data_IF_114592403717
#
_entry.id   IF_114592403717
#
_cell.length_a   1.000
_cell.length_b   1.000
_cell.length_c   1.000
_cell.angle_alpha   90.00
_cell.angle_beta   90.00
_cell.angle_gamma   90.00
#
_symmetry.space_group_name_H-M   'P 1'
#
loop_
_entity.id
_entity.type
_entity.pdbx_description
1 polymer ?
#
# COMPACT_ATOMS: atom_id res chain seq x y z
N UNK A 1 -55.52 -19.37 -33.21
CA UNK A 1 -56.51 -19.04 -32.65
C UNK A 1 -55.64 -19.57 -31.56
N UNK A 2 -54.75 -19.18 -30.32
CA UNK A 2 -54.74 -18.90 -29.47
C UNK A 2 -56.13 -19.88 -28.13
N UNK A 3 -55.10 -20.17 -26.91
CA UNK A 3 -54.88 -19.21 -25.50
C UNK A 3 -53.76 -19.85 -24.47
N UNK A 4 -52.76 -19.35 -24.50
CA UNK A 4 -52.30 -18.93 -22.82
C UNK A 4 -53.85 -18.71 -21.65
N UNK A 5 -53.93 -19.43 -20.14
CA UNK A 5 -52.26 -18.78 -19.45
C UNK A 5 -51.95 -19.72 -18.96
N UNK A 6 -51.65 -19.49 -17.58
CA UNK A 6 -50.65 -18.67 -16.20
C UNK A 6 -49.90 -19.02 -15.63
N UNK A 7 -49.13 -18.03 -15.15
CA UNK A 7 -47.38 -18.19 -14.44
C UNK A 7 -48.44 -17.54 -13.14
N UNK A 8 -47.99 -18.87 -11.80
CA UNK A 8 -47.51 -17.57 -10.70
C UNK A 8 -46.50 -18.35 -10.09
N UNK A 9 -45.56 -17.10 -9.73
CA UNK A 9 -44.48 -17.38 -8.86
C UNK A 9 -43.97 -17.95 -7.94
N UNK A 10 -42.76 -18.27 -7.66
CA UNK A 10 -41.80 -18.74 -6.89
C UNK A 10 -40.38 -17.52 -7.62
N UNK A 11 -40.36 -16.51 -6.81
CA UNK A 11 -39.28 -16.06 -6.44
C UNK A 11 -38.95 -15.89 -4.79
N UNK A 12 -38.17 -16.83 -3.96
CA UNK A 12 -38.31 -17.02 -2.80
C UNK A 12 -36.85 -17.47 -2.15
N UNK A 13 -36.58 -16.28 -1.57
CA UNK A 13 -34.73 -16.77 -0.76
C UNK A 13 -33.85 -17.30 -1.08
N UNK A 14 -33.09 -16.75 -1.61
CA UNK A 14 -31.24 -17.07 -1.76
C UNK A 14 -30.37 -15.87 -1.88
N UNK A 15 -30.89 -14.94 -1.84
CA UNK A 15 -30.40 -13.44 -1.56
C UNK A 15 -30.49 -12.28 -0.41
N UNK A 16 -30.69 -13.22 0.45
CA UNK A 16 -30.78 -12.06 1.85
C UNK A 16 -29.62 -12.79 3.10
N UNK A 17 -29.46 -14.51 2.74
CA UNK A 17 -27.99 -14.92 3.67
C UNK A 17 -26.72 -14.76 3.47
N UNK A 18 -26.88 -13.95 2.06
CA UNK A 18 -25.06 -14.47 2.05
C UNK A 18 -24.87 -12.80 2.59
N UNK A 19 -25.58 -11.72 3.05
CA UNK A 19 -25.06 -10.41 3.20
C UNK A 19 -25.67 -9.88 5.08
N UNK A 20 -26.08 -10.89 5.34
CA UNK A 20 -26.35 -11.60 6.90
C UNK A 20 -25.21 -12.17 7.69
N UNK A 21 -24.13 -12.81 6.69
CA UNK A 21 -22.92 -13.08 6.99
C UNK A 21 -21.69 -12.46 6.66
N UNK A 22 -21.94 -11.56 6.18
CA UNK A 22 -20.71 -10.62 6.00
C UNK A 22 -20.92 -9.20 6.84
N UNK A 23 -22.37 -8.93 7.02
CA UNK A 23 -22.66 -7.85 8.67
C UNK A 23 -22.48 -8.75 9.93
N UNK A 24 -22.37 -9.78 9.85
CA UNK A 24 -21.94 -10.32 11.18
C UNK A 24 -21.12 -10.57 11.55
N UNK A 25 -19.80 -10.53 10.87
CA UNK A 25 -17.98 -10.96 10.90
C UNK A 25 -17.73 -9.63 11.73
N UNK A 26 -18.13 -8.18 11.48
CA UNK A 26 -17.57 -7.23 11.86
C UNK A 26 -17.91 -6.96 13.93
N UNK A 27 -18.06 -8.02 14.19
CA UNK A 27 -17.54 -8.18 15.66
C UNK A 27 -16.72 -9.46 16.22
N UNK A 28 -15.46 -8.74 15.96
CA UNK A 28 -14.48 -9.69 16.51
C UNK A 28 -14.26 -8.79 17.66
N UNK A 29 -14.19 -9.67 18.80
CA UNK A 29 -13.61 -10.05 20.08
C UNK A 29 -12.73 -8.46 20.28
N UNK A 30 -13.50 -7.72 21.83
CA UNK A 30 -12.83 -7.20 22.64
C UNK A 30 -11.42 -7.30 23.50
N UNK A 31 -11.24 -8.76 23.21
CA UNK A 31 -9.77 -9.25 23.80
C UNK A 31 -8.63 -8.83 23.02
N UNK A 32 -8.98 -8.76 21.61
CA UNK A 32 -7.90 -8.10 20.40
C UNK A 32 -7.64 -6.18 20.78
N UNK A 33 -8.54 -5.99 21.01
CA UNK A 33 -8.57 -4.36 21.09
C UNK A 33 -7.89 -4.30 21.98
N UNK A 34 -7.58 -4.69 22.97
CA UNK A 34 -7.28 -4.59 24.87
C UNK A 34 -6.07 -4.31 24.51
N UNK A 35 -5.17 -5.18 24.28
CA UNK A 35 -3.56 -5.42 23.88
C UNK A 35 -3.61 -5.04 22.72
N UNK A 36 -3.33 -4.05 21.72
CA UNK A 36 -3.23 -3.61 21.04
C UNK A 36 -2.96 -1.78 21.43
N UNK A 37 -3.75 -1.48 22.72
CA UNK A 37 -3.20 -0.21 23.73
C UNK A 37 -2.22 -0.34 24.38
N UNK A 38 -1.36 -1.52 24.71
CA UNK A 38 -0.19 -1.68 25.12
C UNK A 38 1.05 -1.45 24.68
N UNK A 39 1.39 -1.19 23.51
CA UNK A 39 2.65 -1.03 22.84
C UNK A 39 2.96 0.21 23.18
N UNK A 40 4.10 0.97 23.77
CA UNK A 40 4.79 2.02 24.09
C UNK A 40 4.25 3.23 23.29
N UNK A 41 3.80 4.43 24.22
CA UNK A 41 4.23 5.85 23.79
C UNK A 41 5.01 6.25 22.56
N UNK A 42 5.40 5.82 21.58
CA UNK A 42 5.60 6.26 20.62
C UNK A 42 5.14 7.88 20.42
N UNK A 43 5.60 8.93 20.63
CA UNK A 43 5.04 10.43 20.67
C UNK A 43 4.61 10.36 19.33
N UNK A 44 3.57 10.28 18.65
CA UNK A 44 3.17 10.28 17.09
C UNK A 44 3.56 11.48 16.43
N UNK A 45 4.56 11.46 15.30
CA UNK A 45 4.68 12.61 14.47
C UNK A 45 3.86 12.48 13.58
N UNK A 46 2.52 12.95 13.44
CA UNK A 46 1.57 13.18 12.52
C UNK A 46 2.36 14.34 11.28
N UNK A 47 3.01 13.70 9.93
CA UNK A 47 2.86 14.67 9.09
C UNK A 47 1.06 14.95 8.68
N UNK A 48 0.87 15.98 9.06
CA UNK A 48 0.00 16.94 9.14
C UNK A 48 0.06 17.08 7.50
N UNK A 49 -1.43 16.96 7.25
CA UNK A 49 -1.56 17.03 6.15
C UNK A 49 -1.49 18.73 5.76
N UNK A 50 -0.59 19.51 4.66
CA UNK A 50 -0.66 20.84 5.00
C UNK A 50 -2.00 21.50 5.23
N UNK A 51 -1.80 22.63 6.24
CA UNK A 51 -2.99 22.94 6.89
C UNK A 51 -4.26 23.80 6.19
N UNK A 52 -3.94 23.41 4.84
CA UNK A 52 -4.64 23.81 3.87
C UNK A 52 -4.50 23.04 2.71
N UNK A 53 -5.46 22.81 1.66
CA UNK A 53 -5.66 22.01 0.01
C UNK A 53 -3.79 22.43 -0.34
N UNK A 54 -3.18 21.07 -0.90
CA UNK A 54 -2.03 21.06 -1.40
C UNK A 54 -2.11 22.45 -3.01
N UNK A 55 -1.71 23.37 -2.64
CA UNK A 55 -1.81 24.21 -3.05
C UNK A 55 -1.60 24.22 -4.72
N UNK A 56 -2.21 23.75 -5.54
CA UNK A 56 -2.74 23.86 -6.65
C UNK A 56 -1.98 24.91 -7.18
N UNK A 57 -1.60 25.99 -7.10
CA UNK A 57 -1.00 27.24 -7.42
C UNK A 57 0.47 27.51 -6.93
N UNK A 58 1.04 26.69 -6.09
CA UNK A 58 2.35 27.00 -5.23
C UNK A 58 3.33 26.56 -6.65
N UNK A 59 3.75 27.85 -6.42
CA UNK A 59 5.11 27.67 -8.00
C UNK A 59 5.95 27.37 -7.60
N UNK A 60 5.97 25.73 -8.85
CA UNK A 60 6.86 24.62 -8.41
C UNK A 60 8.00 25.18 -8.27
N UNK A 61 8.68 26.71 -8.68
CA UNK A 61 10.11 26.95 -8.93
C UNK A 61 10.76 28.14 -7.65
N UNK A 62 9.18 28.47 -6.35
CA UNK A 62 9.63 28.86 -5.37
C UNK A 62 10.76 27.95 -4.44
N UNK A 63 11.66 28.50 -3.68
CA UNK A 63 12.57 27.86 -3.13
C UNK A 63 12.65 29.24 -1.94
N UNK A 64 13.14 28.55 -0.91
CA UNK A 64 13.88 29.00 0.27
C UNK A 64 15.40 28.82 0.51
N UNK A 65 15.94 29.74 1.18
CA UNK A 65 17.19 29.14 1.04
C UNK A 65 17.66 29.01 2.84
N UNK A 66 18.13 27.75 3.63
CA UNK A 66 18.57 28.03 4.62
C UNK A 66 19.70 29.21 5.51
N UNK A 67 18.79 29.43 6.32
CA UNK A 67 20.19 30.89 6.78
C UNK A 67 20.60 30.70 7.97
N UNK A 68 19.98 30.62 8.83
CA UNK A 68 20.02 30.39 10.01
C UNK A 68 19.32 29.24 11.05
N UNK A 69 20.30 28.36 11.76
CA UNK A 69 19.56 27.27 12.71
C UNK A 69 18.76 28.39 13.99
N UNK A 70 17.83 28.08 14.77
CA UNK A 70 17.69 29.04 15.97
C UNK A 70 17.61 28.01 17.04
N UNK A 71 17.66 26.62 17.00
CA UNK A 71 17.74 25.35 18.34
C UNK A 71 17.65 24.12 17.21
N UNK A 72 17.56 23.02 18.18
CA UNK A 72 17.79 21.92 17.17
C UNK A 72 17.12 21.64 16.45
N UNK A 73 15.83 21.81 16.37
CA UNK A 73 14.85 21.09 15.12
C UNK A 73 14.44 22.91 14.48
N UNK A 74 14.58 24.01 15.05
CA UNK A 74 13.62 25.35 14.28
C UNK A 74 15.06 25.96 13.15
N UNK A 75 14.83 26.10 12.36
CA UNK A 75 15.44 26.70 11.73
C UNK A 75 14.59 28.12 10.87
N UNK A 76 15.74 29.02 10.17
CA UNK A 76 15.37 30.16 9.40
C UNK A 76 15.65 30.33 7.84
N UNK A 77 14.70 30.35 7.38
CA UNK A 77 15.29 30.76 4.87
C UNK A 77 14.62 31.42 4.74
N UNK A 78 15.32 32.47 3.82
CA UNK A 78 15.38 33.48 3.25
C UNK A 78 14.34 33.09 1.74
N UNK A 79 13.76 33.53 0.97
CA UNK A 79 13.09 33.63 -0.27
C UNK A 79 12.50 34.85 -0.50
N UNK A 80 12.10 35.22 -2.22
CA UNK A 80 11.82 36.04 -2.97
C UNK A 80 10.69 35.85 -3.27
N UNK A 81 9.54 34.37 -2.53
CA UNK A 81 8.22 34.12 -3.20
C UNK A 81 7.63 33.83 -2.02
N UNK A 82 6.31 34.46 -2.05
CA UNK A 82 5.44 34.92 -1.27
C UNK A 82 4.36 33.52 -0.62
N UNK A 83 4.56 32.14 -1.59
CA UNK A 83 3.54 31.66 -1.60
C UNK A 83 3.92 30.18 -0.87
N UNK A 84 4.28 30.30 0.16
CA UNK A 84 4.48 29.88 1.70
C UNK A 84 3.21 29.84 2.19
N UNK A 85 3.14 28.71 3.33
CA UNK A 85 1.99 28.43 4.21
C UNK A 85 2.02 28.09 5.05
N UNK A 86 1.34 28.53 6.32
CA UNK A 86 2.13 27.96 8.20
C UNK A 86 1.40 26.82 7.78
N UNK A 87 1.63 25.45 8.46
CA UNK A 87 1.32 24.41 8.32
C UNK A 87 1.85 23.59 7.26
N UNK A 88 2.48 23.94 6.47
CA UNK A 88 2.70 22.85 5.08
C UNK A 88 4.05 22.54 5.57
N UNK A 89 4.40 21.23 4.87
CA UNK A 89 5.42 20.27 4.80
C UNK A 89 5.92 20.58 3.71
N UNK A 90 7.16 20.87 3.77
CA UNK A 90 7.98 21.41 2.49
C UNK A 90 9.49 20.25 2.53
N UNK A 91 10.04 20.14 1.73
CA UNK A 91 11.30 19.18 1.23
C UNK A 91 12.26 20.24 1.68
N UNK A 92 13.96 19.41 2.30
CA UNK A 92 14.85 20.23 2.49
C UNK A 92 15.74 19.61 1.18
N UNK A 93 16.29 19.74 0.20
CA UNK A 93 17.47 20.01 -0.91
C UNK A 93 18.81 20.45 -0.68
N UNK A 94 19.85 19.01 -0.11
CA UNK A 94 21.06 19.24 0.15
C UNK A 94 21.83 20.15 -1.21
N UNK A 95 22.47 21.16 -1.10
CA UNK A 95 23.28 21.86 -2.39
C UNK A 95 24.61 21.44 -2.24
N UNK A 96 24.52 19.95 -2.24
CA UNK A 96 25.62 18.81 -2.43
C UNK A 96 25.32 17.90 -3.79
N UNK A 97 25.23 18.46 -4.80
CA UNK A 97 25.18 17.85 -6.25
C UNK A 97 25.28 15.51 -5.44
N UNK A 98 23.98 15.32 -6.29
CA UNK A 98 23.38 14.09 -6.44
C UNK A 98 22.78 13.56 -4.80
N UNK A 99 23.11 14.31 -3.73
CA UNK A 99 22.68 13.94 -2.69
C UNK A 99 21.09 14.30 -2.46
N UNK A 100 20.37 14.96 -3.02
CA UNK A 100 18.47 15.29 -3.26
C UNK A 100 17.99 15.68 -1.59
N UNK A 101 16.64 14.96 -1.72
CA UNK A 101 16.08 15.53 -0.48
C UNK A 101 16.83 15.05 0.75
N UNK A 102 17.08 15.53 1.56
CA UNK A 102 18.19 15.71 3.26
C UNK A 102 16.75 15.71 4.44
N UNK A 103 15.60 16.12 3.78
CA UNK A 103 14.91 16.16 5.06
C UNK A 103 13.51 17.26 4.78
N UNK A 104 12.88 17.02 6.15
CA UNK A 104 11.13 17.22 5.87
C UNK A 104 11.22 18.37 6.59
N UNK A 105 10.33 19.70 6.91
CA UNK A 105 9.80 20.46 7.58
C UNK A 105 8.35 20.76 7.82
N UNK A 106 7.97 21.38 8.49
CA UNK A 106 7.11 22.08 8.43
C UNK A 106 6.89 23.32 8.84
N UNK A 107 6.36 24.95 7.84
CA UNK A 107 6.25 26.26 8.51
C UNK A 107 5.94 26.34 9.46
N UNK A 108 6.39 27.12 10.76
CA UNK A 108 5.60 27.77 11.70
C UNK A 108 5.08 28.96 11.23
N UNK A 109 6.14 29.91 10.63
CA UNK A 109 5.74 31.59 10.71
C UNK A 109 6.35 31.45 8.64
N UNK A 110 5.69 32.52 8.50
CA UNK A 110 5.96 33.48 7.22
C UNK A 110 6.30 35.10 7.61
N UNK A 111 7.03 35.79 7.99
CA UNK A 111 7.22 37.22 8.06
C UNK A 111 7.79 37.63 6.68
N UNK A 112 7.47 39.15 6.48
CA UNK A 112 7.52 39.89 5.22
C UNK A 112 8.77 40.56 5.99
N UNK A 113 10.45 40.91 5.25
CA UNK A 113 11.04 42.12 5.20
C UNK A 113 10.64 43.67 4.40
N UNK A 114 11.34 44.26 4.82
CA UNK A 114 11.61 45.50 4.48
C UNK A 114 11.55 45.65 3.13
N UNK A 115 12.55 44.72 2.49
CA UNK A 115 13.22 44.54 1.20
C UNK A 115 11.90 43.95 0.02
N UNK A 116 11.09 43.22 0.46
CA UNK A 116 10.18 42.43 -0.20
C UNK A 116 10.56 41.28 -0.29
N UNK A 117 11.74 40.71 0.14
CA UNK A 117 12.02 39.21 0.78
C UNK A 117 11.16 38.45 1.70
N UNK A 118 11.22 37.68 1.81
CA UNK A 118 10.18 36.66 2.92
C UNK A 118 11.07 35.84 3.84
N UNK A 119 10.61 35.62 5.38
CA UNK A 119 11.53 34.99 6.04
C UNK A 119 10.97 33.66 6.59
N UNK A 120 10.86 32.43 6.44
CA UNK A 120 10.18 31.81 7.11
C UNK A 120 10.88 30.45 8.06
N UNK A 121 9.86 30.75 8.67
CA UNK A 121 10.33 29.89 9.99
C UNK A 121 9.93 28.55 10.26
N UNK A 122 10.69 27.66 10.05
CA UNK A 122 10.47 26.16 9.84
C UNK A 122 10.57 25.40 10.89
N UNK A 123 9.81 24.21 10.98
CA UNK A 123 10.53 23.27 12.40
C UNK A 123 10.63 21.72 11.52
N UNK A 124 11.73 21.10 11.61
CA UNK A 124 12.51 20.03 11.67
C UNK A 124 11.70 18.73 12.08
N UNK A 125 10.65 18.29 11.05
CA UNK A 125 9.88 17.08 11.42
C UNK A 125 10.58 16.12 10.91
N UNK A 126 11.50 15.85 10.24
CA UNK A 126 12.49 14.85 10.22
C UNK A 126 14.29 14.91 9.03
N UNK A 127 15.10 14.16 9.55
CA UNK A 127 16.30 14.30 8.63
C UNK A 127 16.79 13.15 8.44
N UNK A 128 17.47 13.13 6.82
CA UNK A 128 18.04 11.75 6.76
C UNK A 128 19.28 11.79 7.56
N UNK A 129 19.18 10.05 7.67
CA UNK A 129 20.52 9.41 8.66
C UNK A 129 21.63 9.87 8.47
N UNK A 130 21.80 9.81 7.21
CA UNK A 130 23.00 10.24 6.47
C UNK A 130 23.76 11.04 5.96
N UNK A 131 22.52 12.64 6.20
CA UNK A 131 22.74 13.97 5.71
C UNK A 131 22.54 14.75 6.55
N UNK A 132 23.29 15.94 7.21
CA UNK A 132 22.63 16.59 7.94
C UNK A 132 22.32 17.39 6.94
N UNK A 133 20.99 18.60 7.41
CA UNK A 133 21.02 20.11 7.14
C UNK A 133 21.62 20.63 7.27
N UNK A 134 22.07 21.54 6.44
CA UNK A 134 22.97 22.47 6.48
C UNK A 134 22.83 23.55 6.21
N UNK A 135 23.12 24.83 6.74
CA UNK A 135 23.31 26.62 5.95
C UNK A 135 23.34 26.57 4.45
N UNK A 136 22.43 27.21 3.64
CA UNK A 136 22.60 27.21 2.14
C UNK A 136 21.89 25.94 1.55
N UNK A 137 21.56 24.97 1.88
CA UNK A 137 20.86 23.94 1.65
C UNK A 137 19.27 24.34 1.16
N UNK A 138 18.58 24.10 0.32
CA UNK A 138 17.08 24.09 0.08
C UNK A 138 16.05 23.97 0.05
N UNK A 139 14.92 24.43 0.58
CA UNK A 139 13.34 24.67 0.75
C UNK A 139 13.01 24.52 -0.12
N UNK A 140 12.21 23.72 -0.76
CA UNK A 140 11.08 24.25 -1.87
C UNK A 140 9.76 22.71 -1.50
N UNK A 141 8.71 23.50 -1.97
CA UNK A 141 7.31 23.20 -2.34
C UNK A 141 7.38 21.52 -2.67
N UNK A 142 6.69 20.11 -1.66
CA UNK A 142 6.46 19.24 -2.19
C UNK A 142 5.44 18.40 -2.96
N UNK A 143 6.33 18.16 -4.77
CA UNK A 143 4.90 18.03 -5.37
C UNK A 143 4.89 16.61 -5.84
N UNK A 144 4.20 15.84 -5.20
CA UNK A 144 3.85 14.18 -5.68
C UNK A 144 2.81 13.60 -6.89
N UNK A 145 2.87 14.75 -7.03
CA UNK A 145 1.13 14.52 -8.69
C UNK A 145 2.25 13.29 -9.04
N UNK A 146 3.29 13.66 -9.68
CA UNK A 146 3.89 12.99 -11.04
C UNK A 146 5.11 12.48 -10.29
N UNK A 147 5.74 11.94 -10.87
CA UNK A 147 7.77 11.61 -11.04
C UNK A 147 8.25 12.24 -10.61
N UNK A 148 9.31 12.66 -9.75
CA UNK A 148 10.37 13.43 -9.61
C UNK A 148 11.64 12.78 -9.58
N UNK A 149 12.85 13.36 -10.11
CA UNK A 149 13.95 12.58 -10.02
C UNK A 149 14.67 12.61 -8.40
N UNK A 150 14.50 14.02 -8.11
CA UNK A 150 14.76 14.37 -6.81
C UNK A 150 14.18 13.85 -5.77
N UNK A 151 13.63 13.13 -5.61
CA UNK A 151 12.70 12.50 -4.88
C UNK A 151 13.00 11.18 -5.04
N UNK A 152 14.18 10.42 -3.80
CA UNK A 152 14.67 9.32 -4.11
C UNK A 152 13.95 8.60 -3.53
N UNK A 153 13.83 6.79 -3.40
CA UNK A 153 13.25 6.06 -3.18
C UNK A 153 13.31 6.01 -1.47
N UNK A 154 12.43 6.16 -0.59
CA UNK A 154 12.59 5.67 0.66
C UNK A 154 10.89 5.65 1.13
N UNK A 155 11.15 4.59 2.49
CA UNK A 155 9.75 4.52 2.85
C UNK A 155 9.10 5.80 3.66
N UNK A 156 10.08 6.65 3.76
CA UNK A 156 9.40 8.27 4.50
C UNK A 156 9.01 9.08 3.77
N UNK A 157 9.00 9.08 2.32
CA UNK A 157 8.37 9.99 1.16
C UNK A 157 7.10 8.39 0.86
N UNK A 158 6.88 7.68 1.42
CA UNK A 158 5.11 6.75 1.24
C UNK A 158 4.31 7.72 2.42
N UNK A 159 3.30 8.08 1.38
CA UNK A 159 1.96 8.34 1.77
C UNK A 159 1.52 7.41 2.07
N UNK A 160 0.84 7.61 3.35
CA UNK A 160 -0.23 6.37 4.33
C UNK A 160 -1.64 6.82 4.10
N UNK A 161 -1.36 8.43 4.22
CA UNK A 161 -3.05 8.84 4.27
C UNK A 161 -3.97 9.71 2.77
N UNK A 162 -4.45 9.50 3.15
CA UNK A 162 -5.29 9.89 1.65
C UNK A 162 -5.33 11.60 0.50
N UNK A 163 -4.18 11.47 -0.04
CA UNK A 163 -3.74 13.03 -0.53
C UNK A 163 -4.79 12.73 -2.25
N UNK A 164 -4.87 14.33 -2.30
CA UNK A 164 -5.36 14.43 -3.65
C UNK A 164 -4.36 14.87 -4.49
N UNK A 165 -4.48 13.65 -5.76
CA UNK A 165 -3.45 13.97 -6.99
C UNK A 165 -1.98 13.55 -6.78
N UNK A 166 -2.10 12.60 -5.97
CA UNK A 166 -0.57 11.68 -5.53
C UNK A 166 -0.69 10.62 -6.46
N UNK A 167 0.59 10.57 -7.18
CA UNK A 167 1.20 9.57 -7.76
C UNK A 167 1.06 8.01 -7.10
N UNK A 168 1.03 7.22 -7.65
CA UNK A 168 0.79 5.71 -7.22
C UNK A 168 2.45 5.41 -6.87
N UNK A 169 3.65 6.07 -7.41
CA UNK A 169 4.88 5.71 -6.79
C UNK A 169 5.18 6.12 -5.47
N UNK A 170 4.63 7.01 -4.80
CA UNK A 170 4.56 7.23 -3.50
C UNK A 170 3.66 6.66 -2.62
N UNK A 171 2.90 5.62 -2.53
CA UNK A 171 2.20 5.26 -1.91
C UNK A 171 2.39 3.43 -1.27
N UNK A 172 2.47 3.32 -0.64
CA UNK A 172 2.81 1.81 0.10
C UNK A 172 1.96 1.10 -1.48
N UNK A 173 2.80 -0.51 -1.76
CA UNK A 173 1.96 -1.36 -2.36
C UNK A 173 0.85 -1.98 -1.96
N UNK A 174 -0.48 -2.21 -2.46
CA UNK A 174 -1.39 -2.76 -2.12
C UNK A 174 -1.16 -4.16 -2.69
N UNK A 175 -0.24 -4.80 -3.49
CA UNK A 175 -0.01 -6.04 -3.78
C UNK A 175 1.12 -6.10 -4.43
N UNK A 176 1.62 -7.15 -4.10
CA UNK A 176 2.95 -7.95 -4.56
C UNK A 176 3.11 -8.59 -5.35
N UNK A 177 2.13 -8.95 -6.37
CA UNK A 177 1.39 -9.74 -7.57
C UNK A 177 0.64 -11.03 -7.23
N UNK A 178 -0.11 -11.01 -8.22
CA UNK A 178 -0.95 -12.01 -8.24
C UNK A 178 -0.39 -13.39 -7.18
N UNK A 179 0.80 -14.07 -7.57
CA UNK A 179 1.58 -15.11 -7.12
C UNK A 179 1.65 -15.30 -5.52
N UNK A 180 2.45 -13.40 -4.81
CA UNK A 180 2.65 -13.53 -4.12
C UNK A 180 1.83 -13.10 -3.35
N UNK A 181 0.76 -12.60 -3.49
CA UNK A 181 -0.11 -11.81 -2.40
C UNK A 181 -0.27 -10.65 -2.13
N UNK A 182 -1.27 -10.04 -1.44
CA UNK A 182 -1.47 -8.82 -0.97
C UNK A 182 -0.39 -7.86 0.42
N UNK A 183 -0.27 -6.73 0.54
CA UNK A 183 -0.31 -5.98 1.25
C UNK A 183 -0.63 -6.15 2.25
N UNK A 184 -0.74 -5.01 3.81
CA UNK A 184 -1.37 -4.99 4.90
C UNK A 184 -2.13 -3.58 4.18
N UNK A 185 -1.60 -2.72 3.20
CA UNK A 185 -2.46 -1.52 2.52
C UNK A 185 -3.17 -1.77 1.99
N UNK A 186 -4.19 -0.87 2.57
CA UNK A 186 -5.50 -0.70 1.75
C UNK A 186 -5.74 0.71 0.58
N UNK A 187 -6.51 -0.05 -0.18
CA UNK A 187 -6.43 1.25 -1.47
C UNK A 187 -7.59 2.45 -0.55
N UNK A 188 -7.05 3.88 -0.83
CA UNK A 188 -7.58 4.85 -0.52
C UNK A 188 -9.40 5.22 -0.83
N UNK A 189 -9.87 5.90 0.20
CA UNK A 189 -11.55 6.06 -0.21
C UNK A 189 -11.36 6.55 -1.79
N UNK A 190 -12.18 5.71 -2.38
CA UNK A 190 -12.36 6.25 -4.28
C UNK A 190 -11.12 5.68 -4.92
N UNK A 191 -10.60 4.74 -4.56
CA UNK A 191 -9.18 4.37 -5.41
C UNK A 191 -9.38 3.22 -6.21
N UNK A 192 -9.25 3.44 -7.49
CA UNK A 192 -9.35 1.53 -8.26
C UNK A 192 -7.68 0.77 -8.23
N UNK A 193 -7.86 -0.11 -7.92
CA UNK A 193 -6.76 -0.93 -8.58
C UNK A 193 -7.71 -2.29 -10.06
N UNK A 194 -6.94 -1.86 -10.97
CA UNK A 194 -7.28 -2.84 -11.96
C UNK A 194 -5.73 -3.57 -12.63
N UNK A 195 -6.07 -4.77 -12.22
CA UNK A 195 -4.81 -6.02 -13.43
C UNK A 195 -5.43 -6.08 -14.43
N UNK A 196 -4.10 -6.50 -14.96
CA UNK A 196 -4.10 -6.50 -16.42
C UNK A 196 -5.12 -8.16 -16.47
N UNK A 197 -4.62 -8.98 -15.92
CA UNK A 197 -5.73 -10.05 -16.09
C UNK A 197 -7.46 -10.43 -15.43
N UNK A 198 -7.61 -8.61 -14.96
CA UNK A 198 -9.14 -8.42 -14.67
C UNK A 198 -9.29 -8.62 -13.22
N UNK A 199 -8.44 -8.78 -12.20
CA UNK A 199 -8.62 -8.44 -10.80
C UNK A 199 -8.81 -6.68 -10.71
N UNK A 200 -10.08 -6.38 -10.33
CA UNK A 200 -10.37 -5.06 -9.95
C UNK A 200 -10.92 -4.97 -8.47
N UNK A 201 -9.93 -4.02 -7.76
CA UNK A 201 -10.58 -3.51 -6.41
C UNK A 201 -10.30 -2.35 -5.89
N UNK A 202 -11.24 -1.42 -5.36
CA UNK A 202 -12.19 -0.40 -5.03
C UNK A 202 -11.47 -0.41 -3.61
N UNK A 203 -10.97 0.77 -3.19
CA UNK A 203 -11.10 1.44 -1.96
C UNK A 203 -12.39 2.10 -1.23
N UNK A 204 -13.31 1.25 -0.73
CA UNK A 204 -14.89 2.13 -0.45
C UNK A 204 -14.60 3.20 1.13
N UNK A 205 -13.19 2.80 1.57
CA UNK A 205 -13.00 3.70 2.68
C UNK A 205 -11.49 3.75 2.68
N UNK A 206 -11.05 4.77 3.28
CA UNK A 206 -8.93 4.45 3.70
C UNK A 206 -9.41 3.02 4.09
N UNK A 207 -9.90 2.38 4.98
CA UNK A 207 -9.63 1.43 5.49
C UNK A 207 -10.87 0.09 4.97
N UNK A 208 -11.24 0.22 4.28
CA UNK A 208 -11.87 -0.85 3.75
C UNK A 208 -11.70 -0.87 2.08
N UNK A 209 -11.06 -1.79 1.50
CA UNK A 209 -11.13 -2.18 0.27
C UNK A 209 -11.56 -3.73 -0.11
N UNK A 210 -12.40 -3.69 -1.15
CA UNK A 210 -13.07 -4.73 -1.66
C UNK A 210 -12.60 -4.90 -3.14
N UNK A 211 -12.55 -6.35 -3.35
CA UNK A 211 -12.44 -6.98 -4.93
C UNK A 211 -12.93 -8.28 -5.52
N UNK A 212 -12.63 -8.12 -6.76
CA UNK A 212 -13.57 -8.95 -7.38
C UNK A 212 -12.13 -9.65 -8.58
N UNK A 213 -12.21 -10.37 -9.06
CA UNK A 213 -11.93 -10.99 -10.43
C UNK A 213 -12.86 -11.22 -11.45
N UNK A 214 -12.48 -10.67 -12.23
CA UNK A 214 -13.82 -9.88 -13.63
C UNK A 214 -13.81 -11.09 -14.41
N UNK A 215 -12.64 -11.92 -15.14
CA UNK A 215 -12.82 -12.88 -15.99
C UNK A 215 -12.93 -14.21 -15.56
N UNK A 216 -12.84 -14.07 -14.03
CA UNK A 216 -13.43 -15.66 -13.10
C UNK A 216 -14.79 -15.28 -13.27
N UNK A 217 -15.37 -14.48 -12.87
CA UNK A 217 -17.17 -13.83 -12.54
C UNK A 217 -17.33 -14.22 -13.97
N UNK A 218 -16.77 -13.81 -15.30
CA UNK A 218 -17.66 -13.97 -16.56
C UNK A 218 -17.23 -15.80 -16.85
N UNK A 219 -16.62 -16.36 -16.51
CA UNK A 219 -16.19 -17.99 -16.38
C UNK A 219 -16.73 -18.78 -15.61
N UNK A 220 -17.67 -17.77 -14.73
CA UNK A 220 -18.37 -18.94 -13.81
C UNK A 220 -17.91 -19.01 -12.33
N UNK A 221 -16.43 -18.66 -11.61
CA UNK A 221 -15.60 -18.64 -10.86
C UNK A 221 -16.20 -17.70 -10.29
N UNK A 222 -17.05 -17.43 -9.59
CA UNK A 222 -17.87 -16.38 -8.96
C UNK A 222 -16.45 -15.76 -7.55
N UNK A 223 -16.20 -14.58 -7.48
CA UNK A 223 -15.18 -14.14 -6.54
C UNK A 223 -15.39 -13.48 -6.08
N UNK A 224 -14.98 -13.15 -4.52
CA UNK A 224 -15.44 -11.66 -4.06
C UNK A 224 -14.13 -11.66 -3.12
N UNK A 225 -13.57 -10.46 -2.66
CA UNK A 225 -12.60 -10.09 -1.52
C UNK A 225 -12.99 -8.30 -0.87
N UNK A 226 -12.96 -8.77 -0.06
CA UNK A 226 -12.73 -7.91 1.24
C UNK A 226 -11.48 -7.54 2.30
N UNK A 227 -10.57 -6.18 2.23
CA UNK A 227 -9.59 -5.96 3.36
C UNK A 227 -9.73 -4.95 4.10
N UNK A 228 -9.76 -4.87 5.44
CA UNK A 228 -9.96 -4.08 6.31
C UNK A 228 -8.78 -3.77 7.19
N UNK A 229 -8.67 -2.17 7.41
CA UNK A 229 -7.13 -2.22 7.51
C UNK A 229 -7.47 -1.96 9.76
N UNK A 230 -6.88 -3.13 10.38
CA UNK A 230 -7.25 -2.43 11.93
C UNK A 230 -6.31 -1.65 12.56
N UNK A 231 -5.11 -1.84 12.31
CA UNK A 231 -4.50 -0.98 12.55
C UNK A 231 -3.00 -0.10 11.77
N UNK A 232 -2.89 1.11 11.98
CA UNK A 232 -1.70 2.09 11.32
C UNK A 232 -1.44 3.26 11.66
N UNK A 233 -0.24 2.67 12.11
CA UNK A 233 1.01 3.91 12.51
C UNK A 233 2.07 3.97 11.48
N UNK A 234 2.94 4.64 11.74
CA UNK A 234 3.95 5.40 10.81
C UNK A 234 4.74 4.14 10.23
N UNK A 235 5.33 3.10 11.10
CA UNK A 235 6.02 2.36 10.90
C UNK A 235 5.07 1.42 10.98
N UNK A 236 4.19 0.42 11.61
CA UNK A 236 3.06 -0.78 11.32
C UNK A 236 1.60 -0.29 10.72
N UNK A 237 1.64 -1.63 10.08
CA UNK A 237 0.40 -1.95 9.26
C UNK A 237 -0.76 -3.56 9.64
N UNK A 238 -1.37 -3.16 10.07
CA UNK A 238 -1.77 -4.50 10.51
C UNK A 238 -3.85 -4.39 9.34
N UNK A 239 -3.82 -5.30 9.23
CA UNK A 239 -5.17 -5.87 8.46
C UNK A 239 -5.38 -7.30 8.10
N UNK A 240 -6.96 -7.00 8.35
CA UNK A 240 -7.38 -8.76 7.94
C UNK A 240 -7.93 -8.91 6.47
N UNK A 241 -8.21 -9.54 5.90
CA UNK A 241 -9.10 -9.87 4.90
C UNK A 241 -9.92 -11.20 4.74
N UNK A 242 -10.69 -11.38 4.23
CA UNK A 242 -11.74 -12.67 3.84
C UNK A 242 -11.58 -12.75 1.98
N UNK A 243 -11.37 -13.60 1.55
CA UNK A 243 -12.04 -13.99 0.17
C UNK A 243 -12.47 -15.17 0.03
N UNK A 244 -13.49 -14.96 -1.11
CA UNK A 244 -14.63 -16.21 -1.34
C UNK A 244 -14.20 -16.64 -2.98
N UNK A 245 -14.39 -18.28 -3.20
CA UNK A 245 -14.16 -18.02 -4.87
C UNK A 245 -15.15 -19.40 -4.69
N UNK A 246 -16.05 -19.38 -6.36
CA UNK A 246 -16.54 -20.90 -6.67
C UNK A 246 -15.70 -21.58 -7.54
N UNK A 247 -15.45 -22.66 -7.60
CA UNK A 247 -15.14 -23.10 -7.72
C UNK A 247 -15.95 -24.31 -8.89
N UNK A 248 -15.84 -23.89 -9.95
CA UNK A 248 -17.46 -24.33 -11.20
C UNK A 248 -16.75 -25.88 -11.48
N UNK A 249 -15.40 -26.19 -11.90
CA UNK A 249 -15.30 -27.56 -11.76
C UNK A 249 -15.66 -28.91 -10.83
N UNK A 250 -15.47 -28.46 -9.69
CA UNK A 250 -15.70 -29.54 -8.31
C UNK A 250 -17.21 -28.74 -7.55
N UNK A 251 -18.00 -27.99 -8.12
CA UNK A 251 -19.48 -27.18 -7.63
C UNK A 251 -18.60 -26.68 -6.19
N UNK A 252 -17.44 -26.65 -5.67
CA UNK A 252 -17.44 -26.23 -4.25
C UNK A 252 -17.32 -24.47 -4.48
N UNK A 253 -17.49 -24.29 -2.59
CA UNK A 253 -16.81 -23.02 -2.82
C UNK A 253 -15.47 -23.09 -1.59
N UNK A 254 -14.75 -21.64 -1.82
CA UNK A 254 -13.52 -21.62 -0.90
C UNK A 254 -13.70 -20.23 0.03
N UNK A 255 -13.19 -20.55 1.50
CA UNK A 255 -13.61 -19.38 2.03
C UNK A 255 -11.91 -19.29 2.68
N UNK A 256 -11.49 -18.45 2.56
CA UNK A 256 -9.74 -17.90 3.48
C UNK A 256 -10.16 -16.97 3.93
N UNK A 257 -9.57 -16.74 5.24
CA UNK A 257 -9.31 -15.79 5.93
C UNK A 257 -7.71 -15.14 6.06
N UNK A 258 -7.22 -13.80 6.26
CA UNK A 258 -5.83 -13.38 6.13
C UNK A 258 -5.85 -12.19 6.96
N UNK A 259 -4.29 -12.45 7.50
CA UNK A 259 -3.92 -11.74 8.63
C UNK A 259 -2.65 -11.10 8.05
N UNK A 260 -2.31 -9.37 7.37
CA UNK A 260 -1.53 -8.51 6.97
C UNK A 260 -0.70 -8.24 7.86
N UNK A 261 0.58 -8.01 8.24
CA UNK A 261 1.20 -7.51 9.27
C UNK A 261 2.53 -6.81 8.04
N UNK A 262 1.98 -5.26 7.72
CA UNK A 262 3.64 -4.45 7.34
C UNK A 262 4.51 -3.57 8.34
N UNK A 263 5.73 -3.98 8.40
CA UNK A 263 6.60 -3.14 8.80
C UNK A 263 7.68 -2.58 8.51
N UNK A 264 8.12 -1.25 8.77
CA UNK A 264 9.06 -0.52 8.02
C UNK A 264 10.12 -0.47 9.29
N UNK A 265 11.47 -1.01 8.71
CA UNK A 265 12.41 -1.62 9.42
C UNK A 265 13.85 -0.54 9.16
N UNK A 266 13.80 -0.07 8.13
CA UNK A 266 14.89 1.31 7.69
C UNK A 266 14.28 2.28 6.82
N UNK A 267 14.81 2.81 6.36
CA UNK A 267 14.66 3.94 5.49
C UNK A 267 14.13 3.65 4.07
N UNK A 268 14.77 2.24 3.45
CA UNK A 268 14.16 1.61 1.99
C UNK A 268 13.67 0.18 2.30
N UNK A 269 13.45 -0.54 4.02
CA UNK A 269 13.21 -1.81 3.95
C UNK A 269 11.61 -1.55 4.67
N UNK A 270 10.55 -2.40 3.87
CA UNK A 270 9.08 -3.07 4.65
C UNK A 270 9.41 -4.15 4.79
N UNK A 271 9.32 -4.73 5.81
CA UNK A 271 9.00 -6.01 5.92
C UNK A 271 7.39 -6.42 5.46
N UNK A 272 6.90 -7.66 5.27
CA UNK A 272 5.55 -8.24 4.97
C UNK A 272 5.45 -9.42 5.11
N UNK A 273 4.36 -9.47 6.47
CA UNK A 273 4.21 -11.07 6.49
C UNK A 273 2.49 -11.09 6.36
N UNK A 274 1.99 -12.37 6.26
CA UNK A 274 1.19 -12.33 5.60
C UNK A 274 0.90 -14.31 6.59
N UNK A 275 -0.39 -14.56 6.97
CA UNK A 275 -0.93 -15.36 7.46
C UNK A 275 -2.53 -15.98 6.88
N UNK A 276 -2.80 -17.05 6.09
CA UNK A 276 -3.81 -17.49 5.35
C UNK A 276 -3.94 -18.62 5.99
N UNK A 277 -5.57 -18.92 6.42
CA UNK A 277 -6.63 -20.01 7.10
C UNK A 277 -7.26 -20.19 6.24
N UNK A 278 -7.57 -21.15 5.45
CA UNK A 278 -8.50 -21.87 4.93
C UNK A 278 -9.54 -22.21 5.57
N UNK A 279 -11.06 -21.37 5.57
CA UNK A 279 -11.85 -22.43 6.70
C UNK A 279 -12.48 -23.17 6.11
N UNK A 280 -12.78 -22.67 4.16
CA UNK A 280 -13.12 -24.02 3.68
C UNK A 280 -12.32 -24.19 2.75
N UNK A 281 -12.34 -25.36 2.14
CA UNK A 281 -10.96 -25.83 1.08
C UNK A 281 -12.16 -27.03 0.01
N UNK A 282 -11.33 -27.24 -1.12
CA UNK A 282 -11.90 -28.18 -2.04
C UNK A 282 -11.40 -29.18 -2.12
N UNK A 283 -11.19 -30.18 -3.20
CA UNK A 283 -10.98 -31.91 -2.68
C UNK A 283 -9.48 -31.54 -3.29
N UNK A 284 -9.45 -30.62 -4.03
CA UNK A 284 -7.93 -30.26 -5.16
C UNK A 284 -7.27 -29.03 -4.65
N UNK A 285 -7.33 -28.20 -3.73
CA UNK A 285 -6.72 -27.41 -3.15
C UNK A 285 -5.29 -27.27 -3.29
N UNK A 286 -4.76 -28.21 -2.91
CA UNK A 286 -3.30 -28.55 -3.20
C UNK A 286 -2.97 -28.66 -4.43
N UNK A 287 -3.76 -28.90 -5.03
CA UNK A 287 -2.88 -28.82 -6.63
C UNK A 287 -2.96 -27.21 -7.35
N UNK A 288 -3.36 -26.39 -6.89
CA UNK A 288 -3.42 -24.82 -6.61
C UNK A 288 -2.74 -24.22 -6.25
N UNK A 289 -1.30 -24.52 -5.32
CA UNK A 289 -0.59 -24.19 -4.50
C UNK A 289 -0.06 -22.34 -4.88
N UNK A 290 0.00 -22.45 -6.03
CA UNK A 290 0.60 -21.34 -6.71
C UNK A 290 -0.55 -19.97 -6.57
N UNK A 291 -1.73 -19.91 -6.52
CA UNK A 291 -2.92 -18.98 -6.31
C UNK A 291 -3.29 -19.34 -4.58
N UNK A 292 -2.35 -18.39 -4.25
CA UNK A 292 -2.41 -18.34 -2.63
C UNK A 292 -4.21 -17.81 -2.13
N UNK A 293 -5.39 -17.65 -2.35
CA UNK A 293 -6.14 -17.41 -2.32
C UNK A 293 -7.34 -18.49 -2.92
N UNK A 294 -6.78 -19.55 -3.00
CA UNK A 294 -7.85 -21.00 -3.53
C UNK A 294 -7.63 -21.82 -2.37
N UNK A 295 -8.09 -22.03 -0.86
CA UNK A 295 -8.41 -23.19 -0.19
C UNK A 295 -7.39 -23.73 0.31
N UNK A 296 -5.93 -22.84 0.68
CA UNK A 296 -4.72 -23.39 1.36
C UNK A 296 -4.49 -22.65 2.45
N UNK A 297 -4.34 -23.24 3.46
CA UNK A 297 -3.64 -22.50 5.18
C UNK A 297 -2.21 -22.05 4.28
N UNK A 298 -1.78 -21.19 4.58
CA UNK A 298 -0.10 -20.73 4.52
C UNK A 298 0.11 -19.45 5.25
N UNK A 299 1.55 -19.02 5.26
CA UNK A 299 2.58 -18.60 6.04
C UNK A 299 3.46 -18.09 5.03
N UNK A 300 3.45 -16.81 4.93
CA UNK A 300 4.79 -15.96 4.13
C UNK A 300 5.14 -14.75 4.93
N UNK A 301 6.91 -14.39 4.67
CA UNK A 301 6.93 -13.79 5.38
C UNK A 301 7.95 -13.17 3.89
N UNK A 302 8.30 -11.75 4.07
CA UNK A 302 9.69 -11.54 3.50
C UNK A 302 9.84 -9.62 3.42
N UNK A 303 10.81 -8.91 2.70
CA UNK A 303 11.47 -8.13 2.18
C UNK A 303 11.10 -7.31 1.61
N UNK A 304 10.14 -5.72 0.87
CA UNK A 304 10.30 -5.26 -0.38
C UNK A 304 11.43 -4.29 0.17
N UNK A 305 12.53 -4.15 -0.69
CA UNK A 305 13.85 -3.14 -1.08
C UNK A 305 13.15 -1.71 -1.63
N UNK A 306 12.94 -0.74 -1.22
CA UNK A 306 12.76 0.43 -2.37
C UNK A 306 14.01 0.77 -3.07
N UNK A 307 14.01 0.91 -4.20
CA UNK A 307 15.67 1.42 -4.33
C UNK A 307 15.12 2.81 -4.55
N UNK A 308 16.46 3.52 -5.19
CA UNK A 308 16.37 5.08 -5.46
C UNK A 308 15.18 5.76 -6.25
N UNK A 309 15.25 4.99 -7.51
CA UNK A 309 14.28 5.23 -8.28
C UNK A 309 12.87 5.37 -8.09
N UNK A 310 12.87 4.53 -6.83
CA UNK A 310 11.23 3.55 -6.16
C UNK A 310 10.91 2.54 -7.14
N UNK A 311 11.73 1.69 -7.56
CA UNK A 311 11.81 0.54 -8.23
C UNK A 311 11.19 -0.52 -7.01
N UNK A 312 10.83 -1.64 -6.92
CA UNK A 312 10.87 -2.27 -5.49
C UNK A 312 11.12 -4.01 -5.95
N UNK A 313 12.00 -3.97 -5.34
CA UNK A 313 13.06 -5.63 -4.83
C UNK A 313 11.72 -6.57 -3.81
N UNK A 314 11.45 -7.64 -3.65
CA UNK A 314 10.37 -8.23 -2.85
C UNK A 314 10.99 -9.30 -2.89
N UNK A 315 11.38 -10.46 -1.59
CA UNK A 315 12.11 -11.65 -1.63
C UNK A 315 11.28 -11.89 0.04
N UNK A 316 10.94 -13.13 0.20
CA UNK A 316 10.78 -13.87 1.31
C UNK A 316 10.26 -15.38 0.68
N UNK A 317 10.71 -16.53 1.98
CA UNK A 317 10.13 -17.83 2.08
C UNK A 317 8.69 -17.52 1.86
N UNK A 318 7.87 -18.70 1.61
CA UNK A 318 6.21 -19.23 2.04
C UNK A 318 6.39 -20.42 2.18
N UNK A 319 5.70 -21.01 3.19
CA UNK A 319 5.31 -22.19 3.63
C UNK A 319 3.72 -22.69 3.50
N UNK A 320 3.04 -23.89 2.64
CA UNK A 320 2.00 -23.44 2.46
C UNK A 320 2.04 -25.32 3.38
N UNK A 321 0.53 -25.24 4.31
CA UNK A 321 0.83 -26.20 5.62
C UNK A 321 0.00 -27.68 4.46
N UNK A 322 -1.12 -27.62 4.19
CA UNK A 322 -1.45 -28.81 2.87
C UNK A 322 -0.21 -29.60 2.29
N UNK A 323 0.24 -28.79 1.85
CA UNK A 323 1.55 -29.67 0.86
C UNK A 323 2.88 -29.69 1.73
N UNK A 324 3.07 -29.30 3.02
CA UNK A 324 4.39 -29.18 3.55
C UNK A 324 5.33 -28.85 2.93
N UNK A 325 5.07 -27.90 2.09
CA UNK A 325 6.48 -27.26 1.08
C UNK A 325 6.79 -26.38 1.50
N UNK A 326 8.03 -26.04 1.95
CA UNK A 326 8.79 -24.53 2.00
C UNK A 326 8.60 -24.11 0.00
N UNK A 327 8.08 -22.84 0.04
CA UNK A 327 8.68 -22.13 -0.89
C UNK A 327 9.10 -20.89 -1.33
N UNK A 328 8.94 -20.16 -2.11
CA UNK A 328 9.66 -18.54 -1.73
C UNK A 328 9.58 -17.98 -2.95
N UNK A 329 9.81 -16.08 -2.82
CA UNK A 329 9.50 -15.54 -4.32
C UNK A 329 11.20 -14.61 -4.41
N UNK A 330 11.06 -14.11 -5.49
CA UNK A 330 11.88 -13.06 -5.78
C UNK A 330 11.19 -12.21 -6.60
N UNK A 331 10.85 -11.18 -6.77
CA UNK A 331 9.95 -10.34 -7.25
C UNK A 331 10.57 -8.94 -7.42
N UNK A 332 10.72 -8.43 -8.73
CA UNK A 332 11.23 -6.67 -9.10
C UNK A 332 9.87 -6.09 -9.19
N UNK A 333 9.60 -5.17 -9.14
CA UNK A 333 8.57 -4.34 -9.09
C UNK A 333 9.14 -2.87 -10.05
N UNK A 334 8.27 -2.50 -11.43
CA UNK A 334 8.88 -1.38 -12.06
C UNK A 334 7.32 0.00 -11.61
N UNK A 335 8.03 0.77 -11.21
CA UNK A 335 6.33 1.79 -10.49
C UNK A 335 6.82 2.58 -11.35
N UNK A 336 5.97 3.37 -12.60
CA UNK A 336 6.03 4.08 -13.37
C UNK A 336 4.65 5.37 -12.25
N UNK A 337 4.25 6.55 -13.25
CA UNK A 337 3.40 7.02 -11.82
C UNK A 337 2.32 6.32 -11.68
N UNK A 338 1.08 5.53 -12.53
CA UNK A 338 -0.13 4.76 -11.90
C UNK A 338 0.01 3.13 -12.36
N UNK A 339 0.85 3.22 -13.24
CA UNK A 339 1.00 1.72 -13.62
C UNK A 339 2.24 1.22 -13.23
N UNK A 340 1.94 -0.19 -12.14
CA UNK A 340 3.25 -0.87 -12.03
C UNK A 340 3.62 -2.64 -13.03
N UNK A 341 4.46 -2.57 -12.82
CA UNK A 341 5.16 -3.66 -13.83
C UNK A 341 6.02 -4.65 -13.16
N UNK A 342 5.34 -6.11 -12.64
CA UNK A 342 6.10 -6.83 -11.88
C UNK A 342 6.50 -8.04 -12.45
N UNK A 343 7.69 -8.45 -12.08
CA UNK A 343 8.36 -9.69 -12.65
C UNK A 343 8.81 -10.75 -11.54
N UNK A 344 8.77 -12.14 -11.36
CA UNK A 344 8.39 -12.66 -10.15
C UNK A 344 8.96 -13.97 -10.34
N UNK A 345 10.12 -14.57 -9.72
CA UNK A 345 10.31 -16.07 -9.95
C UNK A 345 10.23 -16.28 -8.55
N UNK A 346 9.27 -17.40 -8.50
CA UNK A 346 8.26 -17.92 -7.32
C UNK A 346 8.75 -19.49 -7.13
N UNK A 347 9.04 -20.35 -6.26
CA UNK A 347 9.15 -21.42 -6.11
C UNK A 347 7.88 -21.78 -5.05
N UNK A 348 7.24 -22.79 -5.29
CA UNK A 348 6.07 -23.73 -4.38
C UNK A 348 6.67 -24.84 -3.84
N UNK A 349 7.71 -25.48 -3.86
CA UNK A 349 8.93 -25.90 -3.28
C UNK A 349 10.46 -25.89 -3.75
N UNK A 350 11.15 -25.55 -2.78
CA UNK A 350 12.57 -24.98 -2.98
C UNK A 350 13.17 -26.50 -3.18
N UNK A 351 12.89 -27.78 -2.39
CA UNK A 351 13.71 -29.00 -2.46
C UNK A 351 13.51 -29.77 -4.36
N UNK A 352 12.84 -28.72 -4.59
CA UNK A 352 11.89 -29.90 -6.40
C UNK A 352 12.71 -28.90 -7.54
N UNK A 353 13.74 -28.96 -7.54
CA UNK A 353 14.38 -28.31 -8.86
C UNK A 353 13.92 -28.55 -10.37
N UNK A 354 12.56 -28.24 -10.98
CA UNK A 354 12.11 -28.52 -11.93
C UNK A 354 11.39 -26.97 -12.10
N UNK A 355 10.81 -26.82 -13.49
CA UNK A 355 10.16 -25.60 -13.94
C UNK A 355 8.43 -26.33 -13.77
N UNK A 356 7.58 -26.03 -12.91
CA UNK A 356 6.32 -26.65 -12.49
C UNK A 356 5.82 -25.76 -11.06
N UNK A 357 4.73 -24.81 -11.70
CA UNK A 357 3.75 -23.99 -10.86
C UNK A 357 3.53 -24.84 -9.87
N UNK A 358 3.12 -26.31 -9.96
CA UNK A 358 2.56 -27.14 -8.56
C UNK A 358 3.43 -27.02 -7.43
N UNK A 359 4.90 -27.48 -7.98
CA UNK A 359 5.87 -28.48 -7.22
C UNK A 359 7.41 -28.12 -7.65
N UNK A 360 7.72 -26.78 -7.91
CA UNK A 360 8.65 -26.27 -8.26
C UNK A 360 9.09 -24.78 -8.53
N UNK A 361 9.79 -24.75 -9.59
CA UNK A 361 9.77 -23.29 -9.84
C UNK A 361 9.01 -22.72 -10.99
N UNK A 362 8.57 -21.31 -10.75
CA UNK A 362 8.11 -20.69 -11.95
C UNK A 362 7.97 -18.94 -12.32
N UNK A 363 7.65 -18.80 -13.72
CA UNK A 363 8.23 -17.28 -13.70
C UNK A 363 6.50 -16.66 -14.14
N UNK A 364 6.62 -15.30 -13.50
CA UNK A 364 5.14 -14.89 -13.66
C UNK A 364 5.71 -13.09 -14.05
N UNK A 365 4.76 -12.58 -14.59
CA UNK A 365 4.53 -11.33 -15.02
C UNK A 365 3.38 -10.93 -14.22
N UNK A 366 3.09 -9.81 -13.70
CA UNK A 366 2.11 -8.75 -13.60
C UNK A 366 2.00 -7.38 -13.84
N UNK A 367 1.11 -6.54 -13.67
CA UNK A 367 0.85 -5.48 -14.28
C UNK A 367 -0.44 -5.34 -13.56
N UNK A 368 -0.51 -3.89 -13.14
CA UNK A 368 -2.12 -2.99 -12.59
C UNK A 368 -1.73 -1.72 -12.74
N UNK A 369 -3.20 -0.89 -12.95
CA UNK A 369 -3.29 0.63 -12.81
C UNK A 369 -3.60 0.98 -11.53
N UNK A 370 -3.08 2.01 -10.90
CA UNK A 370 -3.41 2.58 -9.67
C UNK A 370 -4.26 3.81 -9.92
N UNK A 371 -5.32 4.16 -9.64
CA UNK A 371 -5.90 5.30 -10.19
C UNK A 371 -6.80 6.50 -8.86
#
# INVERSE_FOLDING_TARGET
>A
MNSFPKYVKVFGMLGFSFWGAVFGLCLVSPVAMANAHAMDEEVPIVVREPASEPAYYANKDATARIDTFLDNKTLKANTHFNDWRVGETVSVESQKSGVGVIGFLEILGVSNNEDGTYQITAELLRQSRLHFIQIGDQISHINLSSENDKYKGTTDLLIKRRGKNISAKYKPLFTQGVSVGETAETLWQNEYLLAWYGQANFGVTDKLSVGTVLTGDIAGAYNASAKYRVFQSDSNTFSVGANTAHVPSDSSNTLNFTVYWDSISSESVISHTMFTVAAMSFANASDITAVKSLGTTSFQTGYEFISDNWDRVLLGPSYNFETKALGGYLTYVKIWDRFHFSLSLNATDVSSFKLSATDGYYVLFDAYWRF
#
